data_IF_412077199612
#
_entry.id   IF_412077199612
#
_cell.length_a   1.000
_cell.length_b   1.000
_cell.length_c   1.000
_cell.angle_alpha   90.00
_cell.angle_beta   90.00
_cell.angle_gamma   90.00
#
_symmetry.space_group_name_H-M   'P 1'
#
loop_
_entity.id
_entity.type
_entity.pdbx_description
1 polymer ?
#
# COMPACT_ATOMS: atom_id res chain seq x y z
N UNK A 1 16.45 -13.94 60.42
CA UNK A 1 15.49 -13.36 59.41
C UNK A 1 16.27 -12.74 57.84
N UNK A 2 15.80 -14.16 56.91
CA UNK A 2 16.78 -13.88 55.62
C UNK A 2 15.67 -12.94 54.76
N UNK A 3 16.41 -12.12 54.17
CA UNK A 3 15.15 -11.28 53.42
C UNK A 3 15.64 -11.77 52.03
N UNK A 4 14.61 -12.26 50.87
CA UNK A 4 15.04 -12.57 49.76
C UNK A 4 14.65 -11.57 48.94
N UNK A 5 15.41 -10.98 48.43
CA UNK A 5 15.43 -9.68 47.27
C UNK A 5 14.81 -10.89 46.09
N UNK A 6 13.97 -10.53 45.35
CA UNK A 6 12.95 -11.23 44.17
C UNK A 6 13.96 -9.96 43.44
N UNK A 7 14.54 -10.54 42.22
CA UNK A 7 15.37 -10.00 41.21
C UNK A 7 14.18 -9.79 39.90
N UNK A 8 13.12 -8.82 39.58
CA UNK A 8 12.56 -8.96 38.77
C UNK A 8 13.45 -8.24 37.30
N UNK A 9 13.72 -9.70 36.35
CA UNK A 9 13.80 -9.43 35.14
C UNK A 9 12.74 -9.06 34.06
N UNK A 10 12.96 -7.72 33.91
CA UNK A 10 11.87 -7.29 33.04
C UNK A 10 12.22 -7.31 31.65
N UNK A 11 11.97 -8.49 30.56
CA UNK A 11 12.16 -9.06 29.41
C UNK A 11 11.65 -7.96 28.60
N UNK A 12 12.18 -7.10 28.52
CA UNK A 12 11.89 -5.95 26.86
C UNK A 12 11.81 -7.13 25.95
N UNK A 13 10.81 -7.11 25.50
CA UNK A 13 10.22 -7.36 24.23
C UNK A 13 10.87 -6.59 22.91
N UNK A 14 12.19 -6.18 22.64
CA UNK A 14 12.10 -5.34 21.96
C UNK A 14 11.32 -5.88 20.35
N UNK A 15 10.30 -5.32 19.99
CA UNK A 15 9.59 -5.08 18.70
C UNK A 15 10.44 -4.93 17.92
N UNK A 16 10.96 -5.51 17.07
CA UNK A 16 11.72 -4.94 15.75
C UNK A 16 10.60 -4.86 15.05
N UNK A 17 11.13 -3.71 14.63
CA UNK A 17 10.01 -2.93 13.36
C UNK A 17 10.68 -3.15 12.54
N UNK A 18 9.89 -4.21 11.96
CA UNK A 18 10.05 -4.48 10.48
C UNK A 18 9.59 -3.55 9.27
N UNK A 19 10.74 -2.76 8.52
CA UNK A 19 10.69 -1.97 7.22
C UNK A 19 10.13 -3.07 6.42
N UNK A 20 9.37 -3.24 5.15
CA UNK A 20 9.10 -3.63 3.62
C UNK A 20 10.23 -3.89 3.22
N UNK A 21 11.24 -5.00 3.41
CA UNK A 21 12.50 -5.02 2.50
C UNK A 21 12.30 -5.75 0.95
N UNK A 22 13.01 -5.02 0.20
CA UNK A 22 13.21 -5.54 -1.35
C UNK A 22 13.68 -6.99 -1.30
N UNK A 23 12.50 -7.96 -1.83
CA UNK A 23 12.63 -9.36 -2.26
C UNK A 23 12.25 -9.81 -1.19
N UNK A 24 11.57 -9.60 -0.22
CA UNK A 24 10.22 -10.42 0.62
C UNK A 24 9.12 -9.86 0.27
N UNK A 25 8.27 -10.94 1.03
CA UNK A 25 6.79 -10.71 0.95
C UNK A 25 6.74 -9.74 2.88
N UNK A 26 5.56 -8.83 2.39
CA UNK A 26 5.64 -7.75 3.83
C UNK A 26 4.90 -8.36 4.42
N UNK A 27 4.98 -8.12 5.85
CA UNK A 27 3.81 -8.40 7.15
C UNK A 27 2.59 -8.16 6.35
N UNK A 28 1.70 -9.87 6.98
CA UNK A 28 0.24 -9.39 6.55
C UNK A 28 -0.37 -8.46 7.48
N UNK A 29 -1.29 -7.47 6.03
CA UNK A 29 -2.14 -6.39 6.88
C UNK A 29 -3.78 -7.07 6.19
N UNK A 30 -4.72 -6.45 6.90
CA UNK A 30 -6.20 -6.56 6.56
C UNK A 30 -6.86 -5.49 6.94
N UNK A 31 -7.26 -4.59 6.23
CA UNK A 31 -8.66 -3.37 5.84
C UNK A 31 -9.47 -3.89 5.90
N UNK A 32 -10.29 -4.12 7.07
CA UNK A 32 -11.64 -4.22 7.60
C UNK A 32 -12.60 -3.41 8.48
N UNK A 33 -13.83 -2.97 8.08
CA UNK A 33 -14.30 -2.71 8.98
C UNK A 33 -13.90 -0.99 9.69
N UNK A 34 -13.14 -0.81 10.79
CA UNK A 34 -13.43 0.54 11.97
C UNK A 34 -11.48 0.64 11.28
N UNK A 35 -10.88 -0.16 10.17
CA UNK A 35 -9.47 -0.27 9.55
C UNK A 35 -9.58 0.75 8.11
N UNK A 36 -10.87 -0.08 7.58
CA UNK A 36 -10.76 0.46 6.10
C UNK A 36 -11.61 -0.31 5.51
N UNK A 37 -11.05 -0.78 4.04
CA UNK A 37 -11.55 -1.79 3.21
C UNK A 37 -11.94 -1.31 1.79
N UNK A 38 -12.38 -2.65 0.77
CA UNK A 38 -12.75 -1.29 -0.54
C UNK A 38 -14.02 -0.72 -0.45
N UNK A 39 -13.86 -0.09 -1.52
CA UNK A 39 -15.19 0.95 -1.69
C UNK A 39 -16.81 0.34 -1.37
N UNK A 40 -16.54 -1.09 -2.38
CA UNK A 40 -17.39 -1.86 -2.08
C UNK A 40 -18.05 -2.16 -0.76
N UNK A 41 -17.71 -2.17 0.04
CA UNK A 41 -17.81 -2.60 1.70
C UNK A 41 -17.07 -4.04 1.76
N UNK A 42 -16.51 -4.36 1.10
CA UNK A 42 -15.67 -5.85 1.35
C UNK A 42 -14.17 -5.33 1.91
N UNK A 43 -13.76 -6.66 2.90
CA UNK A 43 -12.25 -6.23 3.45
C UNK A 43 -11.04 -6.09 2.28
N UNK A 44 -10.25 -5.97 2.23
CA UNK A 44 -8.90 -6.15 1.57
C UNK A 44 -7.61 -6.70 2.31
N UNK A 45 -7.36 -7.43 2.08
CA UNK A 45 -5.66 -8.08 2.53
C UNK A 45 -4.46 -8.12 1.64
N UNK A 46 -3.37 -8.13 1.94
CA UNK A 46 -1.89 -8.20 1.27
C UNK A 46 -1.95 -9.31 0.75
N UNK A 47 -2.72 -10.56 0.97
CA UNK A 47 -3.07 -12.17 0.97
C UNK A 47 -3.22 -12.10 -0.34
N UNK A 48 -3.93 -10.80 -1.02
CA UNK A 48 -4.31 -10.84 -2.11
C UNK A 48 -3.41 -10.28 -3.55
N UNK A 49 -2.50 -9.88 -2.71
CA UNK A 49 -1.21 -9.54 -3.45
C UNK A 49 -0.53 -10.92 -4.23
N UNK A 50 -0.88 -11.81 -3.96
CA UNK A 50 -0.48 -12.96 -4.49
C UNK A 50 -1.20 -13.44 -6.28
N UNK A 51 -0.87 -14.29 -6.85
CA UNK A 51 -1.30 -15.06 -8.00
C UNK A 51 -0.94 -13.86 -9.20
N UNK A 52 -0.74 -12.86 -9.07
CA UNK A 52 -0.60 -11.76 -10.37
C UNK A 52 0.23 -10.50 -9.86
N UNK A 53 0.90 -9.84 -10.88
CA UNK A 53 1.69 -8.90 -10.59
C UNK A 53 1.05 -7.60 -9.92
N UNK A 54 1.15 -6.85 -9.08
CA UNK A 54 0.35 -6.21 -8.16
C UNK A 54 0.87 -4.70 -8.41
N UNK A 55 0.61 -3.49 -8.37
CA UNK A 55 1.42 -2.07 -8.08
C UNK A 55 -0.06 -1.83 -6.82
N UNK A 56 0.78 -1.25 -6.01
CA UNK A 56 -0.21 -0.27 -5.16
C UNK A 56 0.43 1.20 -4.75
N UNK A 57 -0.45 1.95 -5.28
CA UNK A 57 -0.15 3.60 -4.89
C UNK A 57 -1.37 3.05 -3.49
N UNK A 58 -0.36 4.05 -2.40
CA UNK A 58 -0.66 4.59 -1.09
C UNK A 58 -0.42 5.86 -0.97
N UNK A 59 -1.43 6.42 -0.96
CA UNK A 59 -1.71 7.69 -1.00
C UNK A 59 -2.23 8.74 -0.20
N UNK A 60 -1.98 9.26 -0.26
CA UNK A 60 -2.70 11.03 0.95
C UNK A 60 -3.20 11.40 -0.23
N UNK A 61 -4.09 11.73 0.83
CA UNK A 61 -5.51 13.06 0.05
C UNK A 61 -4.83 14.19 -0.98
N UNK A 62 -4.16 14.62 -0.07
CA UNK A 62 -3.33 15.94 -0.54
C UNK A 62 -2.20 15.64 -1.12
N UNK A 63 -2.09 14.54 -1.06
CA UNK A 63 -0.89 13.96 -2.15
C UNK A 63 -1.30 13.01 -3.45
N UNK A 64 -2.51 13.52 -3.67
CA UNK A 64 -3.29 12.69 -4.87
C UNK A 64 -2.88 12.59 -6.31
N UNK A 65 -2.18 13.81 -6.50
CA UNK A 65 -1.89 14.20 -8.26
C UNK A 65 -0.51 13.79 -8.45
N UNK A 66 0.44 13.55 -7.21
CA UNK A 66 2.00 13.07 -6.81
C UNK A 66 2.81 12.44 -8.66
N UNK A 67 2.05 11.19 -8.56
CA UNK A 67 1.65 9.48 -8.65
C UNK A 67 0.73 9.55 -10.07
N UNK A 68 0.33 10.92 -10.36
CA UNK A 68 -0.33 10.38 -12.11
C UNK A 68 0.21 10.22 -12.86
N UNK A 69 1.44 10.47 -13.26
CA UNK A 69 2.57 10.23 -14.59
C UNK A 69 2.62 9.00 -14.38
N UNK A 70 2.68 8.54 -13.31
CA UNK A 70 3.15 7.22 -13.17
C UNK A 70 1.93 5.87 -13.46
N UNK A 71 0.75 6.59 -12.83
CA UNK A 71 -0.26 6.09 -13.17
C UNK A 71 -0.82 5.71 -14.52
N UNK A 72 -0.92 7.12 -14.77
CA UNK A 72 -1.10 7.35 -16.03
C UNK A 72 -0.13 6.49 -17.52
N UNK A 73 0.92 6.42 -17.08
CA UNK A 73 2.09 5.30 -17.55
C UNK A 73 1.70 3.43 -17.67
N UNK A 74 1.30 3.69 -16.89
CA UNK A 74 1.08 2.49 -16.28
C UNK A 74 -0.30 1.61 -17.17
N UNK A 75 -1.61 2.66 -17.30
CA UNK A 75 -2.68 2.41 -17.95
C UNK A 75 -2.36 2.28 -19.60
N UNK A 76 -1.34 2.97 -20.35
CA UNK A 76 -0.97 3.10 -21.44
C UNK A 76 0.01 1.85 -22.14
N UNK A 77 0.42 1.03 -20.78
CA UNK A 77 0.84 -0.60 -21.24
C UNK A 77 -0.45 -1.71 -21.58
N UNK A 78 -1.61 -1.22 -21.05
CA UNK A 78 -2.56 -2.33 -21.06
C UNK A 78 -2.13 -3.97 -20.87
N UNK A 79 -1.38 -3.42 -19.46
CA UNK A 79 -1.14 -5.29 -19.15
C UNK A 79 -2.31 -6.09 -18.98
N UNK A 80 -2.22 -7.46 -19.07
CA UNK A 80 -3.11 -8.40 -19.23
C UNK A 80 -3.84 -8.23 -17.49
N UNK A 81 -5.37 -8.23 -17.70
CA UNK A 81 -6.22 -7.96 -15.97
C UNK A 81 -6.06 -9.68 -15.76
N UNK A 82 -5.74 -10.47 -15.84
CA UNK A 82 -5.16 -11.97 -15.85
C UNK A 82 -3.99 -11.90 -15.15
N UNK A 83 -2.70 -11.18 -15.34
CA UNK A 83 -1.68 -11.22 -15.18
C UNK A 83 -1.22 -10.09 -14.41
N UNK A 84 -1.93 -9.01 -13.78
CA UNK A 84 -1.47 -7.88 -13.40
C UNK A 84 -3.03 -6.98 -12.77
N UNK A 85 -2.38 -6.74 -11.66
CA UNK A 85 -3.50 -5.49 -10.94
C UNK A 85 -3.26 -4.63 -10.24
N UNK A 86 -3.62 -3.15 -10.48
CA UNK A 86 -3.66 -2.19 -9.96
C UNK A 86 -4.40 -1.99 -8.19
N UNK A 87 -3.88 -1.35 -7.69
CA UNK A 87 -4.69 -1.07 -6.25
C UNK A 87 -3.85 0.46 -6.07
N UNK A 88 -5.33 1.13 -5.89
CA UNK A 88 -5.14 2.44 -4.83
C UNK A 88 -5.60 2.29 -3.49
N UNK A 89 -4.95 2.59 -2.44
CA UNK A 89 -5.12 2.82 -1.01
C UNK A 89 -4.87 4.25 -0.39
N UNK A 90 -6.15 4.64 -0.31
CA UNK A 90 -5.99 6.18 0.54
C UNK A 90 -5.92 5.99 1.85
N UNK A 91 -5.03 6.88 1.95
CA UNK A 91 -4.28 6.57 3.80
C UNK A 91 -5.55 7.94 4.02
N UNK A 92 -7.18 7.83 5.06
CA UNK A 92 -8.04 8.77 5.61
C UNK A 92 -7.50 9.37 6.87
N UNK A 93 -6.13 8.99 7.22
CA UNK A 93 -6.05 9.62 8.40
C UNK A 93 -4.73 10.08 8.41
N UNK A 94 -4.55 10.95 7.61
CA UNK A 94 -3.93 11.60 7.08
C UNK A 94 -4.21 13.18 6.32
N UNK A 95 -5.34 12.99 6.29
CA UNK A 95 -6.24 14.44 5.96
C UNK A 95 -7.54 14.98 7.16
N UNK A 96 -7.73 16.05 7.06
CA UNK A 96 -8.98 16.67 7.05
C UNK A 96 -9.78 16.46 6.60
N UNK A 97 -10.01 16.34 5.36
CA UNK A 97 -10.81 16.39 4.33
C UNK A 97 -12.46 15.51 5.06
N UNK A 98 -13.09 15.85 4.92
CA UNK A 98 -14.20 14.57 5.10
C UNK A 98 -14.08 13.64 4.66
N UNK A 99 -14.54 12.86 5.40
CA UNK A 99 -14.99 11.49 4.87
C UNK A 99 -15.86 11.12 3.06
N UNK A 100 -17.15 12.39 3.52
CA UNK A 100 -17.83 11.56 2.48
C UNK A 100 -17.20 12.51 0.98
N UNK A 101 -16.16 13.26 1.11
CA UNK A 101 -16.07 14.26 0.07
C UNK A 101 -15.35 13.39 -0.83
N UNK A 102 -14.09 12.77 0.21
CA UNK A 102 -13.25 11.76 -0.40
C UNK A 102 -13.74 10.63 -0.68
N UNK A 103 -14.75 10.02 -0.47
CA UNK A 103 -15.58 8.79 -0.85
C UNK A 103 -16.04 9.27 -2.25
N UNK A 104 -16.74 10.38 -2.69
CA UNK A 104 -17.24 10.98 -3.65
C UNK A 104 -16.20 11.00 -4.90
N UNK A 105 -15.10 11.44 -4.84
CA UNK A 105 -13.60 11.56 -5.57
C UNK A 105 -13.22 10.28 -5.83
N UNK A 106 -13.52 9.37 -4.89
CA UNK A 106 -13.14 8.16 -5.19
C UNK A 106 -13.89 6.78 -6.19
N UNK A 107 -15.39 7.25 -5.48
CA UNK A 107 -16.18 6.76 -7.02
C UNK A 107 -16.01 7.45 -8.11
N UNK A 108 -15.89 8.50 -8.15
CA UNK A 108 -15.56 9.19 -10.08
C UNK A 108 -14.19 8.25 -10.71
N UNK A 109 -13.40 8.30 -9.36
CA UNK A 109 -11.62 7.79 -10.06
C UNK A 109 -12.25 6.49 -10.38
N UNK A 110 -13.05 5.77 -9.35
CA UNK A 110 -13.32 4.00 -9.69
C UNK A 110 -14.38 3.79 -11.33
N UNK A 111 -15.27 4.60 -11.15
CA UNK A 111 -15.98 5.38 -12.75
C UNK A 111 -15.09 5.03 -13.92
N UNK A 112 -13.78 5.93 -13.70
CA UNK A 112 -13.06 6.43 -14.62
C UNK A 112 -12.17 5.41 -14.87
N UNK A 113 -11.64 4.59 -13.83
CA UNK A 113 -10.28 3.35 -13.65
C UNK A 113 -11.03 2.22 -13.11
N UNK A 114 -12.04 1.79 -14.02
CA UNK A 114 -12.74 0.28 -13.14
C UNK A 114 -11.62 -0.54 -12.62
N UNK A 115 -11.10 -0.80 -13.76
CA UNK A 115 -9.72 -1.67 -13.31
C UNK A 115 -8.85 -1.55 -12.17
N UNK A 116 -8.76 -0.55 -11.42
CA UNK A 116 -8.34 0.13 -10.63
C UNK A 116 -9.04 -1.03 -9.12
N UNK A 117 -8.45 -1.30 -8.12
CA UNK A 117 -8.82 -1.48 -7.07
C UNK A 117 -9.08 -0.28 -5.70
N UNK A 118 -9.56 -0.01 -5.42
CA UNK A 118 -10.23 1.06 -4.58
C UNK A 118 -10.46 0.56 -3.23
N UNK A 119 -9.37 1.14 -2.12
CA UNK A 119 -9.16 0.54 -0.70
C UNK A 119 -8.82 1.93 0.02
N UNK A 120 -9.53 2.17 1.56
CA UNK A 120 -9.78 3.10 2.20
C UNK A 120 -8.37 2.18 3.64
N UNK A 121 -7.45 3.04 4.12
CA UNK A 121 -6.87 2.98 5.38
C UNK A 121 -7.57 4.10 5.98
N UNK A 122 -8.27 3.84 6.85
CA UNK A 122 -8.37 4.57 8.26
C UNK A 122 -7.50 5.15 9.49
N UNK A 123 -6.39 4.21 9.65
CA UNK A 123 -5.87 4.31 10.83
C UNK A 123 -4.34 3.80 9.89
N UNK A 124 -3.83 4.25 9.27
CA UNK A 124 -2.20 4.15 8.71
C UNK A 124 -1.63 2.82 8.94
N UNK A 125 -2.38 1.91 8.79
CA UNK A 125 -2.19 0.79 8.94
C UNK A 125 -0.61 0.00 8.40
N UNK A 126 -0.92 0.33 6.81
CA UNK A 126 0.15 -0.06 6.02
C UNK A 126 1.41 0.67 6.34
N UNK A 127 1.34 2.46 7.11
CA UNK A 127 1.98 2.82 7.46
C UNK A 127 3.05 2.10 8.39
N UNK A 128 2.16 2.03 9.73
CA UNK A 128 2.58 1.20 10.64
C UNK A 128 3.25 -0.01 10.44
N UNK A 129 2.39 -0.95 9.73
CA UNK A 129 3.15 -2.33 9.32
C UNK A 129 4.18 -2.11 8.78
N UNK A 130 4.33 -1.52 7.45
CA UNK A 130 5.28 -1.39 6.36
C UNK A 130 6.21 -0.64 6.32
N UNK A 131 6.00 0.53 6.98
CA UNK A 131 7.35 1.44 7.12
C UNK A 131 7.45 2.03 6.24
N UNK A 132 6.01 2.77 5.46
CA UNK A 132 6.20 3.27 4.38
C UNK A 132 6.21 4.98 4.38
N UNK A 133 6.63 5.42 3.90
CA UNK A 133 6.28 7.03 4.41
C UNK A 133 4.75 7.44 4.51
N UNK A 134 4.88 8.45 6.02
CA UNK A 134 3.27 9.01 5.72
C UNK A 134 3.51 9.83 4.93
N UNK A 135 2.47 10.83 5.58
CA UNK A 135 2.07 12.31 4.48
C UNK A 135 2.58 12.15 2.51
N UNK A 136 2.33 10.80 2.83
CA UNK A 136 3.26 11.15 0.81
C UNK A 136 2.18 10.48 -0.10
N UNK A 137 3.00 10.25 -1.31
CA UNK A 137 2.63 9.06 -2.13
C UNK A 137 3.40 7.84 -2.70
N UNK A 138 3.32 7.00 -2.08
CA UNK A 138 4.18 5.82 -1.92
C UNK A 138 3.77 4.79 -3.22
N UNK A 139 4.76 4.09 -3.99
CA UNK A 139 4.49 3.16 -4.85
C UNK A 139 4.78 1.73 -4.40
N UNK A 140 4.50 0.85 -4.73
CA UNK A 140 4.97 -0.37 -4.51
C UNK A 140 4.56 -1.24 -5.73
N UNK A 141 5.43 -2.32 -6.29
CA UNK A 141 5.03 -3.27 -6.65
C UNK A 141 5.41 -4.67 -6.26
N UNK A 142 4.39 -5.67 -6.90
CA UNK A 142 4.93 -7.15 -6.00
C UNK A 142 5.01 -7.90 -7.42
N UNK A 143 6.01 -9.26 -7.30
CA UNK A 143 5.55 -10.45 -8.36
C UNK A 143 4.25 -11.23 -7.49
N UNK A 144 3.94 -11.99 -8.53
CA UNK A 144 3.20 -13.52 -8.68
C UNK A 144 3.05 -14.14 -7.23
N UNK A 145 4.44 -14.29 -6.26
CA UNK A 145 4.40 -14.60 -4.70
C UNK A 145 3.96 -13.52 -3.86
N UNK A 146 3.62 -12.19 -4.19
CA UNK A 146 3.52 -11.41 -2.96
C UNK A 146 5.03 -10.18 -2.43
N UNK A 147 5.88 -10.79 -3.40
CA UNK A 147 7.20 -10.24 -2.80
C UNK A 147 7.39 -8.63 -3.44
N UNK A 148 8.20 -7.75 -2.84
CA UNK A 148 8.20 -6.83 -2.86
C UNK A 148 9.13 -6.64 -4.00
N UNK A 149 9.07 -6.04 -5.49
CA UNK A 149 10.11 -5.90 -5.95
C UNK A 149 10.49 -4.34 -6.85
N UNK A 150 9.18 -3.35 -6.49
CA UNK A 150 9.74 -2.14 -6.23
C UNK A 150 9.40 -1.53 -5.49
N UNK A 151 10.14 0.21 -4.70
CA UNK A 151 9.68 0.20 -3.46
C UNK A 151 9.75 1.55 -4.36
N UNK A 152 8.85 3.10 -4.20
CA UNK A 152 9.65 4.45 -4.02
C UNK A 152 8.30 5.37 -3.10
N UNK A 153 8.95 6.14 -2.30
CA UNK A 153 8.52 6.67 -1.01
C UNK A 153 8.38 8.17 -1.63
N UNK A 154 7.39 9.04 -1.96
CA UNK A 154 7.29 10.00 -2.94
C UNK A 154 7.10 10.06 -4.06
N UNK A 155 7.01 11.03 -4.57
CA UNK A 155 7.52 10.84 -6.70
C UNK A 155 8.05 10.78 -6.98
N UNK A 156 7.90 9.76 -8.15
CA UNK A 156 8.80 8.82 -9.22
C UNK A 156 9.21 10.02 -10.29
N UNK A 157 10.57 9.80 -10.55
CA UNK A 157 11.32 10.64 -12.01
C UNK A 157 10.41 9.67 -12.95
N UNK A 158 11.07 10.13 -14.02
CA UNK A 158 10.83 9.51 -15.08
C UNK A 158 11.58 8.30 -15.17
N UNK A 159 12.55 8.35 -14.70
CA UNK A 159 13.93 7.31 -15.31
C UNK A 159 13.24 5.96 -14.17
N UNK A 160 12.41 6.62 -13.04
CA UNK A 160 11.84 5.55 -11.62
C UNK A 160 10.26 4.90 -12.68
N UNK A 161 9.70 5.58 -13.16
CA UNK A 161 8.39 5.31 -13.75
C UNK A 161 8.91 4.12 -15.14
N UNK A 162 9.86 4.39 -15.99
CA UNK A 162 10.57 3.09 -16.81
C UNK A 162 11.26 2.14 -16.21
N UNK A 163 11.41 2.13 -15.04
CA UNK A 163 11.89 1.34 -14.12
C UNK A 163 11.13 0.38 -13.58
N UNK A 164 9.97 1.00 -13.35
CA UNK A 164 8.66 0.39 -12.84
C UNK A 164 8.18 -0.59 -13.87
N UNK A 165 7.96 -0.15 -14.89
CA UNK A 165 7.16 -0.76 -15.78
C UNK A 165 8.24 -1.79 -16.39
N UNK A 166 9.77 -1.54 -16.39
CA UNK A 166 10.00 -2.80 -16.76
C UNK A 166 9.99 -3.61 -15.84
N UNK A 167 10.62 -3.71 -14.35
CA UNK A 167 10.27 -4.26 -13.27
C UNK A 167 8.99 -5.31 -13.62
N UNK A 168 7.63 -4.95 -13.86
CA UNK A 168 6.58 -5.01 -14.01
C UNK A 168 6.42 -6.47 -15.10
N UNK A 169 6.77 -6.09 -16.41
CA UNK A 169 6.88 -6.68 -17.80
C UNK A 169 7.68 -8.01 -17.44
N UNK A 170 8.97 -7.45 -16.91
CA UNK A 170 9.93 -9.02 -16.27
C UNK A 170 9.22 -9.85 -15.58
N UNK A 171 7.71 -9.51 -14.78
CA UNK A 171 7.42 -10.35 -13.96
C UNK A 171 5.40 -10.63 -14.41
N UNK A 172 5.74 -10.88 -15.46
CA UNK A 172 4.23 -10.83 -15.65
C UNK A 172 4.26 -12.54 -16.51
#
# INVERSE_FOLDING_TARGET
MKCLLILLVSLFLSQTAYSIDMGQVPPKVELKEKLGGRLDGKPWSSDELQGKVHVIFYVDPDEKDTNNPASEALDKEKFPSDKFQSVAIINLAATWLPNFAINSALKEKQERYPKTIYVRDYKKVLVQAWKIADDSSNVLAFDKKGILIFRKDGKLSAEEIQKLIKVIRENL
#
